data_IF_045435822061
#
_entry.id   IF_045435822061
#
_cell.length_a   1.000
_cell.length_b   1.000
_cell.length_c   1.000
_cell.angle_alpha   90.00
_cell.angle_beta   90.00
_cell.angle_gamma   90.00
#
_symmetry.space_group_name_H-M   'P 1'
#
loop_
_entity.id
_entity.type
_entity.pdbx_description
1 polymer ?
#
# COMPACT_ATOMS: atom_id res chain seq x y z
N UNK A 1 18.53 0.55 -4.41
CA UNK A 1 16.90 0.11 -4.40
C UNK A 1 15.92 1.27 -4.25
N UNK A 2 15.40 1.59 -4.87
CA UNK A 2 13.67 3.14 -4.54
C UNK A 2 12.92 2.38 -3.66
N UNK A 3 11.94 2.70 -3.05
CA UNK A 3 10.59 2.79 -2.59
C UNK A 3 10.27 1.65 -2.96
N UNK A 4 9.64 2.08 -4.30
CA UNK A 4 8.72 1.22 -4.78
C UNK A 4 9.46 -0.11 -5.44
N UNK A 5 10.68 0.02 -6.04
CA UNK A 5 11.47 -1.32 -6.03
C UNK A 5 11.80 -2.46 -5.15
N UNK A 6 12.11 -1.60 -3.97
CA UNK A 6 11.91 -1.93 -2.29
C UNK A 6 10.44 -2.99 -2.26
N UNK A 7 9.61 -2.36 -2.22
CA UNK A 7 8.04 -2.84 -2.16
C UNK A 7 7.43 -4.27 -2.71
N UNK A 8 8.22 -3.41 -3.90
CA UNK A 8 7.49 -4.87 -4.97
C UNK A 8 8.78 -5.52 -4.93
N UNK A 9 9.79 -5.91 -4.65
CA UNK A 9 10.89 -6.54 -4.19
C UNK A 9 10.18 -7.77 -3.06
N UNK A 10 9.81 -7.13 -2.11
CA UNK A 10 9.64 -7.58 -0.93
C UNK A 10 8.26 -8.25 -0.86
N UNK A 11 7.21 -7.93 -2.18
CA UNK A 11 5.72 -8.18 -2.38
C UNK A 11 6.23 -9.28 -3.24
N UNK A 12 7.01 -9.40 -3.93
CA UNK A 12 7.21 -10.78 -5.03
C UNK A 12 7.84 -12.35 -4.00
N UNK A 13 8.34 -11.52 -3.04
CA UNK A 13 9.19 -13.23 -2.12
C UNK A 13 8.52 -13.23 -0.92
N UNK A 14 7.00 -12.53 -0.79
CA UNK A 14 6.32 -12.66 0.52
C UNK A 14 7.09 -12.65 1.69
N UNK A 15 7.94 -11.52 1.61
CA UNK A 15 8.72 -10.97 2.76
C UNK A 15 7.76 -9.42 2.76
N UNK A 16 6.82 -9.27 3.33
CA UNK A 16 5.94 -8.19 3.95
C UNK A 16 5.92 -8.34 5.15
N UNK A 17 5.80 -7.93 5.90
CA UNK A 17 5.95 -7.62 7.69
C UNK A 17 4.57 -7.04 7.90
N UNK A 18 3.59 -7.39 8.08
CA UNK A 18 2.11 -7.29 8.65
C UNK A 18 1.99 -6.79 10.58
N UNK A 19 1.46 -5.68 10.40
CA UNK A 19 0.71 -5.44 11.54
C UNK A 19 -0.60 -6.02 12.26
N UNK A 20 -0.65 -5.83 13.32
CA UNK A 20 -2.30 -6.40 13.67
C UNK A 20 -3.25 -5.71 13.45
N UNK A 21 -3.31 -3.89 13.31
CA UNK A 21 -3.67 -3.02 12.60
C UNK A 21 -3.84 -3.10 11.46
N UNK A 22 -2.97 -3.42 10.02
CA UNK A 22 -3.26 -3.90 8.88
C UNK A 22 -4.23 -4.65 8.75
N UNK A 23 -4.54 -6.08 9.89
CA UNK A 23 -4.71 -7.09 9.27
C UNK A 23 -6.04 -6.75 9.85
N UNK A 24 -6.33 -5.89 10.98
CA UNK A 24 -7.88 -5.72 11.23
C UNK A 24 -8.71 -4.91 10.26
N UNK A 25 -7.62 -3.30 9.87
CA UNK A 25 -8.35 -2.84 8.89
C UNK A 25 -8.47 -3.92 7.39
N UNK A 26 -7.96 -4.22 7.64
CA UNK A 26 -8.30 -5.43 5.92
C UNK A 26 -9.61 -5.65 5.83
N UNK A 27 -9.48 -6.52 6.99
CA UNK A 27 -10.78 -7.12 7.38
C UNK A 27 -11.88 -6.15 7.30
N UNK A 28 -11.95 -5.31 8.15
CA UNK A 28 -13.02 -4.37 8.50
C UNK A 28 -13.19 -3.71 6.80
N UNK A 29 -12.62 -3.82 5.72
CA UNK A 29 -13.00 -3.09 4.79
C UNK A 29 -13.22 -4.17 3.25
N UNK A 30 -13.09 -5.28 3.62
CA UNK A 30 -13.76 -6.44 2.80
C UNK A 30 -15.23 -5.73 2.10
N UNK A 31 -15.29 -5.59 1.01
CA UNK A 31 -16.76 -4.51 0.10
C UNK A 31 -16.82 -5.29 -0.81
N UNK A 32 -15.79 -6.55 -1.13
CA UNK A 32 -15.93 -6.77 -2.78
C UNK A 32 -15.22 -5.51 -3.92
N UNK A 33 -14.44 -4.46 -3.07
CA UNK A 33 -13.92 -4.17 -4.00
C UNK A 33 -12.38 -4.17 -3.58
N UNK A 34 -11.82 -3.94 -2.06
CA UNK A 34 -11.05 -3.90 -1.99
C UNK A 34 -10.14 -5.26 -1.85
N UNK A 35 -9.10 -5.78 -2.62
CA UNK A 35 -8.50 -6.66 -2.49
C UNK A 35 -8.43 -7.65 -0.92
N UNK A 36 -8.21 -8.62 -0.79
CA UNK A 36 -7.62 -9.41 0.14
C UNK A 36 -6.02 -9.14 0.39
N UNK A 37 -5.70 -10.26 1.10
CA UNK A 37 -3.99 -10.03 1.36
C UNK A 37 -3.51 -10.39 0.47
N UNK A 38 -3.68 -11.15 -0.29
CA UNK A 38 -2.97 -12.21 -1.35
C UNK A 38 -2.80 -11.17 -2.55
N UNK A 39 -4.58 -10.48 -2.93
CA UNK A 39 -4.61 -9.65 -4.13
C UNK A 39 -4.07 -8.50 -3.56
N UNK A 40 -3.55 -8.16 -2.70
CA UNK A 40 -2.85 -6.79 -2.08
C UNK A 40 -0.89 -7.39 -2.10
N UNK A 41 -0.83 -8.30 -2.02
CA UNK A 41 0.76 -9.00 -2.46
C UNK A 41 0.38 -8.74 -3.35
N UNK A 42 -0.38 -9.44 -4.77
CA UNK A 42 -0.23 -9.31 -5.82
C UNK A 42 -0.38 -8.27 -6.14
N UNK A 43 -0.90 -7.34 -6.28
CA UNK A 43 -0.83 -5.78 -6.53
C UNK A 43 0.42 -5.11 -6.14
N UNK A 44 0.93 -5.51 -5.15
CA UNK A 44 2.42 -4.42 -4.46
C UNK A 44 3.35 -5.49 -5.72
N UNK A 45 3.67 -6.84 -5.89
CA UNK A 45 4.07 -7.12 -6.99
C UNK A 45 4.27 -6.80 -8.43
N UNK A 46 2.96 -6.59 -8.39
CA UNK A 46 2.61 -6.25 -9.90
C UNK A 46 2.82 -4.87 -10.61
N UNK A 47 2.00 -4.19 -9.77
CA UNK A 47 2.00 -2.88 -10.24
C UNK A 47 2.45 -1.87 -9.31
N UNK A 48 3.01 -0.66 -10.03
CA UNK A 48 3.43 0.35 -9.55
C UNK A 48 2.31 1.84 -8.92
N UNK A 49 2.60 2.13 -7.30
CA UNK A 49 1.70 2.95 -7.21
C UNK A 49 1.82 4.25 -7.80
N UNK A 50 0.08 4.93 -7.92
CA UNK A 50 -0.18 5.63 -9.20
C UNK A 50 0.25 7.47 -8.42
N UNK A 51 0.97 6.89 -6.87
CA UNK A 51 1.47 8.00 -5.76
C UNK A 51 1.97 7.81 -5.07
N UNK A 52 2.84 8.36 -4.60
CA UNK A 52 3.81 8.06 -3.45
C UNK A 52 3.33 9.15 -2.49
N UNK A 53 3.07 9.28 -1.43
CA UNK A 53 3.41 10.44 -0.73
C UNK A 53 4.28 9.83 0.84
N UNK A 54 5.52 10.54 0.65
CA UNK A 54 6.61 10.59 2.28
C UNK A 54 6.38 11.23 3.42
N UNK A 55 5.83 10.74 4.29
CA UNK A 55 5.33 10.75 6.00
C UNK A 55 6.79 11.07 6.77
N UNK A 56 6.71 10.92 8.23
CA UNK A 56 7.87 11.37 8.73
C UNK A 56 8.48 9.86 8.85
N UNK A 57 9.69 9.57 9.70
CA UNK A 57 10.59 8.10 10.20
C UNK A 57 9.94 6.99 8.46
N UNK A 58 10.31 7.35 7.83
CA UNK A 58 10.42 6.00 6.58
C UNK A 58 9.16 5.67 6.37
N UNK A 59 8.25 6.57 6.84
CA UNK A 59 6.83 5.81 6.33
C UNK A 59 6.25 6.67 5.06
N UNK A 60 5.76 6.06 4.47
CA UNK A 60 5.04 6.29 2.62
C UNK A 60 3.95 5.91 2.64
N UNK A 61 3.16 6.49 2.01
CA UNK A 61 1.23 6.11 1.38
C UNK A 61 1.67 5.80 0.09
N UNK A 62 1.77 4.69 -0.10
CA UNK A 62 1.35 4.27 -1.63
C UNK A 62 -0.25 4.17 -2.15
N UNK A 63 -0.28 4.43 -2.83
CA UNK A 63 -2.10 4.62 -3.54
C UNK A 63 -1.70 3.95 -4.89
N UNK A 64 -3.01 2.94 -5.11
CA UNK A 64 -2.92 2.08 -6.02
C UNK A 64 -4.35 2.30 -6.42
N UNK A 65 -4.75 2.52 -8.00
CA UNK A 65 -5.98 2.31 -8.48
C UNK A 65 -6.63 0.91 -8.74
N UNK A 66 -7.54 0.85 -7.68
CA UNK A 66 -8.16 -0.56 -7.59
C UNK A 66 -9.45 -0.62 -8.37
N UNK A 67 -10.22 0.41 -8.84
CA UNK A 67 -11.19 0.57 -9.94
C UNK A 67 -11.29 2.25 -10.81
N UNK A 68 -11.91 2.43 -11.41
CA UNK A 68 -12.33 4.06 -12.11
C UNK A 68 -12.50 5.21 -11.07
N UNK A 69 -13.15 4.14 -9.95
CA UNK A 69 -13.75 5.29 -8.88
C UNK A 69 -12.94 5.54 -7.39
N UNK A 70 -12.36 4.16 -7.18
CA UNK A 70 -11.36 4.05 -6.11
C UNK A 70 -9.83 3.92 -6.28
N UNK A 71 -9.33 4.19 -5.12
CA UNK A 71 -7.92 4.33 -4.78
C UNK A 71 -7.93 3.47 -3.49
N UNK A 72 -6.79 2.25 -3.07
CA UNK A 72 -6.38 1.83 -1.83
C UNK A 72 -4.92 2.41 -1.75
N UNK A 73 -5.26 2.82 -0.39
CA UNK A 73 -4.14 3.86 0.17
C UNK A 73 -3.54 2.67 1.41
N UNK A 74 -2.30 2.21 1.33
CA UNK A 74 -1.51 1.21 1.81
C UNK A 74 -0.35 2.32 2.69
N UNK A 75 -0.42 2.47 3.80
CA UNK A 75 0.55 2.80 4.61
C UNK A 75 1.66 2.19 5.16
N UNK A 76 2.76 2.36 4.33
CA UNK A 76 3.81 1.41 4.73
C UNK A 76 5.06 1.98 5.61
N UNK A 77 6.07 1.42 6.34
CA UNK A 77 7.13 1.82 6.85
C UNK A 77 8.22 1.44 6.01
N UNK A 78 9.06 1.64 5.18
CA UNK A 78 10.08 0.79 4.64
C UNK A 78 11.60 1.58 4.54
N UNK A 79 12.46 0.52 5.31
CA UNK A 79 13.70 0.31 5.57
C UNK A 79 14.36 0.02 4.31
N UNK A 80 15.16 0.97 4.03
CA UNK A 80 16.26 0.65 2.93
C UNK A 80 17.79 0.62 2.96
N UNK A 81 18.10 0.00 4.60
CA UNK A 81 19.18 -0.20 4.97
C UNK A 81 19.24 -1.47 4.34
N UNK A 82 20.39 -1.86 4.70
CA UNK A 82 20.67 -3.50 4.46
C UNK A 82 20.52 -4.53 5.54
N UNK A 83 19.99 -5.16 6.02
CA UNK A 83 19.07 -5.87 5.27
C UNK A 83 17.29 -5.01 5.74
N UNK A 84 17.09 -4.85 4.01
CA UNK A 84 15.90 -3.79 3.75
C UNK A 84 14.52 -4.58 4.29
N UNK A 85 13.40 -3.70 4.75
CA UNK A 85 12.84 -4.39 5.22
C UNK A 85 11.26 -3.32 5.38
N UNK A 86 9.55 -4.23 4.70
CA UNK A 86 9.08 -3.37 4.41
C UNK A 86 7.72 -3.97 5.34
N UNK A 87 6.82 -2.27 6.15
CA UNK A 87 6.13 -3.15 7.18
C UNK A 87 4.72 -2.37 6.80
N UNK A 88 3.65 -3.28 6.55
CA UNK A 88 2.19 -2.92 6.35
C UNK A 88 2.02 -2.28 7.37
N UNK A 89 1.19 -1.17 7.51
CA UNK A 89 0.76 -0.33 8.96
C UNK A 89 -0.48 -0.33 8.88
N UNK A 90 -1.06 0.37 7.59
CA UNK A 90 -2.81 0.10 7.65
C UNK A 90 -2.94 0.35 6.09
N UNK A 91 -4.42 0.09 6.04
CA UNK A 91 -4.82 -0.12 4.65
C UNK A 91 -6.19 0.85 4.68
N UNK A 92 -6.87 1.78 3.83
CA UNK A 92 -7.62 1.99 3.60
C UNK A 92 -7.93 2.20 2.11
N UNK A 93 -9.39 2.56 1.70
CA UNK A 93 -9.96 3.14 0.73
C UNK A 93 -10.44 4.50 0.36
N UNK A 94 -10.09 5.19 -0.45
CA UNK A 94 -10.35 6.58 -0.93
C UNK A 94 -10.82 6.66 -2.37
N UNK A 95 -11.51 7.71 -2.73
CA UNK A 95 -12.59 8.20 -4.16
C UNK A 95 -10.87 8.53 -4.58
N UNK A 96 -11.05 7.93 -5.58
CA UNK A 96 -9.89 8.41 -6.90
C UNK A 96 -9.41 9.88 -7.10
N UNK A 97 -10.98 10.60 -7.03
CA UNK A 97 -10.68 12.07 -7.01
C UNK A 97 -10.01 13.04 -6.33
N UNK A 98 -9.92 12.36 -4.90
CA UNK A 98 -9.42 12.88 -3.64
C UNK A 98 -7.94 13.14 -3.83
N UNK A 99 -7.43 12.09 -5.00
CA UNK A 99 -5.67 12.15 -5.15
C UNK A 99 -5.17 13.43 -5.32
N UNK A 100 -5.75 14.40 -6.43
CA UNK A 100 -5.42 15.37 -7.03
C UNK A 100 -6.10 16.52 -5.91
N UNK A 101 -6.63 16.41 -5.01
CA UNK A 101 -6.69 17.74 -3.87
C UNK A 101 -7.67 18.45 -4.31
N UNK A 102 -8.55 18.57 -5.37
CA UNK A 102 -9.53 19.23 -6.24
C UNK A 102 -10.87 18.81 -5.58
N UNK A 103 -10.94 19.36 -4.22
CA UNK A 103 -12.34 19.63 -3.48
C UNK A 103 -13.44 19.99 -4.74
N UNK A 104 -14.44 19.03 -5.34
CA UNK A 104 -15.69 18.92 -6.01
C UNK A 104 -16.41 20.06 -5.24
#
# INVERSE_FOLDING_TARGET
MNVVETVMYHAKNHDLITTSHFLEMLELRQNGIVPDFDGICVLMATQSPIKIEEQTDDKFKLFYSIDEKYDLIIVIVCIIISPSKVRLITVHQQESKRRSGVNG
#
